data_IF_117930467565
#
_entry.id   IF_117930467565
#
_cell.length_a   1.000
_cell.length_b   1.000
_cell.length_c   1.000
_cell.angle_alpha   90.00
_cell.angle_beta   90.00
_cell.angle_gamma   90.00
#
_symmetry.space_group_name_H-M   'P 1'
#
loop_
_entity.id
_entity.type
_entity.pdbx_description
1 polymer ?
#
# COMPACT_ATOMS: atom_id res chain seq x y z
N UNK A 1 17.54 -21.23 23.84
CA UNK A 1 16.82 -19.81 23.73
C UNK A 1 16.93 -18.78 22.16
N UNK A 2 15.48 -19.48 21.53
CA UNK A 2 15.78 -18.64 20.08
C UNK A 2 15.81 -17.45 20.56
N UNK A 3 17.04 -16.39 19.63
CA UNK A 3 17.42 -15.19 19.48
C UNK A 3 16.22 -14.32 18.74
N UNK A 4 15.70 -13.51 19.62
CA UNK A 4 14.13 -12.61 19.05
C UNK A 4 14.77 -12.09 18.10
N UNK A 5 14.56 -11.60 16.86
CA UNK A 5 14.44 -10.80 15.60
C UNK A 5 13.66 -10.23 15.38
N UNK A 6 14.14 -8.49 15.25
CA UNK A 6 13.90 -7.26 15.62
C UNK A 6 13.89 -6.95 14.33
N UNK A 7 12.84 -6.56 13.28
CA UNK A 7 12.71 -5.74 12.32
C UNK A 7 12.94 -4.43 12.81
N UNK A 8 14.22 -3.87 12.07
CA UNK A 8 14.32 -2.25 12.16
C UNK A 8 14.52 -1.79 10.50
N UNK A 9 14.06 -0.68 10.20
CA UNK A 9 14.49 0.27 9.21
C UNK A 9 15.66 1.01 9.38
N UNK A 10 16.58 1.06 7.98
CA UNK A 10 17.64 1.80 8.21
C UNK A 10 18.18 2.89 9.23
N UNK A 11 17.00 3.98 8.93
CA UNK A 11 17.10 5.05 10.14
C UNK A 11 16.99 4.49 11.36
N UNK A 12 16.06 3.23 11.63
CA UNK A 12 16.03 3.18 13.14
C UNK A 12 16.89 2.38 13.49
N UNK A 13 17.58 1.79 12.49
CA UNK A 13 19.38 1.22 13.12
C UNK A 13 20.00 1.75 13.34
N UNK A 14 20.58 3.65 12.66
CA UNK A 14 21.23 4.41 12.72
C UNK A 14 20.90 5.10 14.15
N UNK A 15 19.52 5.20 14.57
CA UNK A 15 19.25 6.01 15.69
C UNK A 15 19.56 5.05 16.44
N UNK A 16 19.64 3.53 16.58
CA UNK A 16 19.82 3.20 17.57
C UNK A 16 21.71 2.82 17.63
N UNK A 17 22.08 3.03 16.79
CA UNK A 17 23.65 3.17 17.03
C UNK A 17 24.16 4.76 17.70
N UNK A 18 23.82 5.50 17.12
CA UNK A 18 23.80 6.89 17.93
C UNK A 18 23.44 6.86 19.32
N UNK A 19 22.70 6.62 20.00
CA UNK A 19 22.40 7.06 21.15
C UNK A 19 23.00 5.50 21.47
N UNK A 20 23.31 4.32 21.00
CA UNK A 20 24.29 3.89 21.71
C UNK A 20 25.88 4.05 22.15
N UNK A 21 26.00 5.39 21.08
CA UNK A 21 27.28 6.09 21.48
C UNK A 21 27.35 7.11 22.21
N UNK A 22 26.25 7.63 22.55
CA UNK A 22 25.89 8.37 23.62
C UNK A 22 25.82 7.56 25.31
N UNK A 23 24.95 6.42 25.16
CA UNK A 23 25.16 5.99 26.36
C UNK A 23 26.38 5.62 26.89
N UNK A 24 27.45 5.08 25.80
CA UNK A 24 29.06 4.35 25.99
C UNK A 24 29.81 5.57 26.19
N UNK A 25 29.31 7.34 26.06
CA UNK A 25 30.14 8.18 26.70
C UNK A 25 31.29 8.29 25.49
N UNK A 26 30.88 7.84 23.72
CA UNK A 26 31.58 8.41 23.01
C UNK A 26 31.12 9.72 21.87
N UNK A 27 29.88 9.94 22.32
CA UNK A 27 29.60 11.03 21.80
C UNK A 27 28.18 12.01 23.01
N UNK A 28 28.91 13.39 23.03
CA UNK A 28 27.86 13.73 23.64
C UNK A 28 26.29 14.30 23.05
N UNK A 29 25.52 14.40 23.84
CA UNK A 29 23.81 14.46 23.37
C UNK A 29 23.67 15.82 22.68
N UNK A 30 24.38 16.62 22.25
CA UNK A 30 24.15 18.04 21.67
C UNK A 30 24.63 17.68 20.62
N UNK A 31 25.66 16.56 20.11
CA UNK A 31 26.50 16.14 18.76
C UNK A 31 25.24 14.93 17.87
N UNK A 32 24.81 14.12 19.11
CA UNK A 32 23.58 13.48 18.82
C UNK A 32 22.29 14.05 18.12
N UNK A 33 22.10 14.78 18.61
CA UNK A 33 20.57 15.58 18.15
C UNK A 33 21.07 16.72 17.04
N UNK A 34 22.23 16.98 16.45
CA UNK A 34 22.66 17.34 15.12
C UNK A 34 22.96 16.33 14.47
N UNK A 35 23.28 14.96 14.72
CA UNK A 35 23.34 13.87 13.74
C UNK A 35 21.95 13.43 13.11
N UNK A 36 20.97 13.13 14.35
CA UNK A 36 20.08 12.70 14.02
C UNK A 36 18.78 13.19 14.02
N UNK A 37 19.32 15.45 13.55
CA UNK A 37 18.04 15.91 12.96
C UNK A 37 17.00 16.38 14.28
N UNK A 38 17.33 15.92 15.78
CA UNK A 38 16.65 15.82 16.75
C UNK A 38 16.60 16.91 18.00
N UNK A 39 16.12 17.57 18.36
CA UNK A 39 15.95 18.45 19.80
C UNK A 39 16.76 17.05 21.06
N UNK A 40 17.52 18.05 21.58
CA UNK A 40 18.69 17.25 22.79
C UNK A 40 17.23 16.88 24.01
N UNK A 41 16.30 17.06 23.98
CA UNK A 41 15.55 16.28 24.86
C UNK A 41 14.88 14.88 24.07
N UNK A 42 14.34 14.96 22.93
CA UNK A 42 14.16 13.62 21.96
C UNK A 42 15.26 12.49 22.04
N UNK A 43 16.48 13.30 22.29
CA UNK A 43 17.78 12.05 22.48
C UNK A 43 17.69 12.11 23.96
N UNK A 44 17.48 12.64 24.65
CA UNK A 44 17.60 11.95 26.36
C UNK A 44 16.11 11.21 26.48
N UNK A 45 14.59 11.57 26.02
CA UNK A 45 14.18 10.39 25.52
C UNK A 45 14.18 8.91 25.21
N UNK A 46 14.61 9.09 24.03
CA UNK A 46 15.47 7.87 23.29
C UNK A 46 16.20 7.10 24.18
N UNK A 47 17.37 8.05 24.81
CA UNK A 47 18.02 6.99 25.79
C UNK A 47 17.62 6.43 26.75
N UNK A 48 16.82 6.93 27.53
CA UNK A 48 16.02 6.28 28.80
C UNK A 48 14.83 4.64 27.42
N UNK A 49 14.56 5.69 27.13
CA UNK A 49 13.77 4.50 26.14
C UNK A 49 14.53 2.72 25.76
N UNK A 50 15.79 3.20 25.28
CA UNK A 50 16.42 2.25 25.21
C UNK A 50 17.25 1.74 26.11
N UNK A 51 17.36 2.41 27.04
CA UNK A 51 18.08 1.92 28.26
C UNK A 51 16.73 0.67 28.97
N UNK A 52 15.63 1.43 28.92
CA UNK A 52 14.45 0.16 29.20
C UNK A 52 13.98 -1.18 28.45
N UNK A 53 13.91 -0.65 27.05
CA UNK A 53 13.76 -1.97 26.28
C UNK A 53 14.71 -2.26 25.42
N UNK A 54 15.87 -1.23 25.06
CA UNK A 54 16.88 -2.09 23.95
C UNK A 54 17.15 -1.43 22.51
N UNK A 55 17.32 -2.35 21.55
CA UNK A 55 16.59 -1.46 20.33
C UNK A 55 15.57 -1.57 19.97
N UNK A 56 14.38 -2.12 20.89
CA UNK A 56 13.17 -2.07 20.60
C UNK A 56 12.81 -0.11 21.24
N UNK A 57 13.45 0.37 21.77
CA UNK A 57 13.00 1.61 21.92
C UNK A 57 13.18 3.16 21.00
N UNK A 58 14.18 2.27 19.65
CA UNK A 58 14.02 3.20 18.56
C UNK A 58 12.98 3.26 17.85
N UNK A 59 11.70 1.97 17.72
CA UNK A 59 10.80 1.48 17.07
C UNK A 59 9.71 2.38 16.88
N UNK A 60 9.57 2.73 15.77
CA UNK A 60 8.49 3.65 15.92
C UNK A 60 7.12 2.82 16.17
N UNK A 61 6.54 3.92 17.86
CA UNK A 61 5.47 3.16 18.63
C UNK A 61 3.82 2.37 17.66
N UNK A 62 4.21 3.40 16.68
CA UNK A 62 2.92 2.72 15.90
C UNK A 62 3.20 1.45 15.08
N UNK A 63 4.05 1.11 14.82
CA UNK A 63 4.22 0.02 14.31
C UNK A 63 3.73 -1.20 14.68
N UNK A 64 3.22 -1.70 14.25
CA UNK A 64 1.82 -3.45 13.94
C UNK A 64 0.83 -2.65 15.40
N UNK A 65 0.75 -1.53 15.04
CA UNK A 65 -0.58 -1.01 15.87
C UNK A 65 -1.63 -0.40 14.53
N UNK A 66 -2.76 -0.99 14.80
CA UNK A 66 -3.81 -0.64 14.27
C UNK A 66 -4.54 0.46 14.05
N UNK A 67 -5.10 1.19 12.95
CA UNK A 67 -5.46 2.52 13.05
C UNK A 67 -6.66 2.61 13.74
N UNK A 68 -7.28 3.70 14.82
CA UNK A 68 -8.38 3.69 15.52
C UNK A 68 -9.51 3.87 14.31
N UNK A 69 -9.48 4.43 13.20
CA UNK A 69 -10.54 4.11 12.10
C UNK A 69 -10.49 3.24 11.30
N UNK A 70 -9.41 1.99 11.42
CA UNK A 70 -9.62 1.21 10.80
C UNK A 70 -10.85 -0.05 10.77
N UNK A 71 -11.37 -0.21 9.50
CA UNK A 71 -12.54 -1.13 9.47
C UNK A 71 -12.18 -2.63 10.51
N UNK A 72 -13.77 -3.02 11.31
CA UNK A 72 -13.33 -4.26 11.97
C UNK A 72 -12.92 -4.98 10.93
N UNK A 73 -12.30 -5.88 11.65
CA UNK A 73 -11.89 -7.43 10.94
C UNK A 73 -13.54 -8.28 10.93
N UNK A 74 -14.12 -8.02 11.74
CA UNK A 74 -15.63 -8.76 11.03
C UNK A 74 -16.08 -8.23 9.61
N UNK A 75 -16.18 -7.02 9.94
CA UNK A 75 -16.31 -6.66 8.40
C UNK A 75 -16.11 -6.89 6.99
N UNK A 76 -14.32 -6.79 7.14
CA UNK A 76 -13.47 -6.72 6.36
C UNK A 76 -13.54 -8.21 5.89
N UNK A 77 -13.67 -9.30 6.64
CA UNK A 77 -14.65 -10.47 6.32
C UNK A 77 -15.80 -11.00 5.26
N UNK A 78 -16.55 -10.27 6.06
CA UNK A 78 -17.67 -10.37 5.93
C UNK A 78 -18.02 -9.85 3.70
N UNK A 79 -17.50 -8.35 4.12
CA UNK A 79 -17.46 -8.14 2.91
C UNK A 79 -16.93 -8.73 1.67
N UNK A 80 -15.22 -9.86 2.30
CA UNK A 80 -15.00 -10.67 1.47
C UNK A 80 -15.76 -11.92 1.21
N UNK A 81 -16.14 -12.34 1.96
CA UNK A 81 -17.14 -13.49 1.93
C UNK A 81 -18.47 -13.27 0.75
N UNK A 82 -19.04 -12.31 1.11
CA UNK A 82 -20.03 -11.62 0.37
C UNK A 82 -19.75 -11.44 -1.48
N UNK A 83 -18.23 -11.23 -1.57
CA UNK A 83 -18.10 -10.87 -2.78
C UNK A 83 -18.00 -12.28 -3.32
N UNK A 84 -17.19 -13.05 -2.63
CA UNK A 84 -16.98 -14.93 -3.50
C UNK A 84 -17.97 -15.37 -3.54
N UNK A 85 -19.25 -15.31 -2.14
CA UNK A 85 -20.49 -16.44 -2.58
C UNK A 85 -21.32 -16.17 -3.88
N UNK A 86 -21.63 -14.92 -3.52
CA UNK A 86 -22.83 -14.20 -3.91
C UNK A 86 -22.54 -13.25 -5.06
N UNK A 87 -21.61 -12.33 -5.20
CA UNK A 87 -21.61 -10.96 -6.19
C UNK A 87 -20.80 -11.36 -7.53
N UNK A 88 -19.39 -12.01 -6.94
CA UNK A 88 -18.14 -12.76 -8.10
C UNK A 88 -18.89 -13.25 -9.32
N UNK A 89 -19.91 -14.37 -9.01
CA UNK A 89 -20.49 -14.83 -10.49
C UNK A 89 -21.26 -13.86 -11.23
N UNK A 90 -21.62 -12.84 -10.31
CA UNK A 90 -22.86 -11.88 -10.95
C UNK A 90 -21.91 -10.75 -12.51
N UNK A 91 -20.50 -10.59 -12.40
CA UNK A 91 -20.08 -10.06 -13.02
C UNK A 91 -19.91 -8.56 -12.80
N UNK A 92 -20.43 -8.06 -11.65
CA UNK A 92 -20.87 -7.02 -11.08
C UNK A 92 -18.81 -6.01 -10.73
N UNK A 93 -18.57 -5.33 -11.16
CA UNK A 93 -17.42 -4.21 -10.81
C UNK A 93 -17.11 -3.87 -8.94
N UNK A 94 -16.44 -3.16 -8.85
CA UNK A 94 -16.03 -2.78 -7.45
C UNK A 94 -17.13 -1.54 -7.15
N UNK A 95 -17.53 -1.05 -8.12
CA UNK A 95 -18.12 0.65 -7.73
C UNK A 95 -19.20 -0.41 -7.56
N UNK A 96 -20.54 -0.87 -7.93
CA UNK A 96 -21.90 -1.51 -7.83
C UNK A 96 -21.57 -2.12 -6.66
N UNK A 97 -20.47 -3.02 -7.04
CA UNK A 97 -20.59 -4.45 -5.18
C UNK A 97 -20.76 -3.42 -4.35
N UNK A 98 -20.34 -2.22 -4.40
CA UNK A 98 -20.25 -1.49 -3.19
C UNK A 98 -21.64 -0.80 -3.20
N UNK A 99 -22.02 0.09 -4.39
CA UNK A 99 -23.72 0.19 -4.08
C UNK A 99 -24.44 -0.83 -3.85
N UNK A 100 -24.56 -2.17 -4.02
CA UNK A 100 -25.65 -3.36 -3.43
C UNK A 100 -24.48 -3.71 -1.84
N UNK A 101 -23.59 -3.40 -1.18
CA UNK A 101 -23.48 -3.78 -0.09
C UNK A 101 -24.04 -2.63 0.64
N UNK A 102 -24.32 -1.26 0.45
CA UNK A 102 -24.73 0.20 1.08
C UNK A 102 -26.49 -0.24 1.05
N UNK A 103 -26.71 -1.07 -0.53
CA UNK A 103 -28.22 -0.48 -0.56
C UNK A 103 -29.19 -2.16 -0.03
N UNK A 104 -27.96 -3.18 0.42
CA UNK A 104 -28.73 -5.10 0.03
C UNK A 104 -28.36 -4.90 1.40
N UNK A 105 -27.27 -5.11 1.77
CA UNK A 105 -25.97 -5.43 2.83
C UNK A 105 -26.25 -4.51 4.17
N UNK A 106 -27.25 -3.33 3.61
CA UNK A 106 -26.67 -1.76 4.86
C UNK A 106 -25.26 -1.89 5.24
N UNK A 107 -23.72 -2.27 4.54
CA UNK A 107 -22.74 -2.24 5.42
C UNK A 107 -22.26 -0.71 4.31
N UNK A 108 -22.54 0.32 5.38
CA UNK A 108 -21.67 2.00 4.82
C UNK A 108 -20.52 2.00 4.83
N UNK A 109 -19.92 1.63 3.04
CA UNK A 109 -18.43 1.87 3.13
C UNK A 109 -18.11 1.97 1.61
N UNK A 110 -16.78 2.82 1.89
CA UNK A 110 -16.46 3.49 0.50
C UNK A 110 -15.83 2.77 -0.31
N UNK A 111 -16.26 3.15 -1.58
CA UNK A 111 -15.93 2.30 -2.97
C UNK A 111 -14.24 2.10 -2.84
N UNK A 112 -12.84 2.68 -2.38
CA UNK A 112 -11.89 2.72 -2.37
C UNK A 112 -11.62 1.84 -0.84
N UNK A 113 -12.32 1.86 -0.07
CA UNK A 113 -12.12 0.84 0.97
C UNK A 113 -12.20 -0.76 0.54
N UNK A 114 -13.41 -0.98 0.24
CA UNK A 114 -14.06 -2.09 -0.73
C UNK A 114 -12.98 -2.53 -1.66
N UNK A 115 -11.96 -1.75 -2.38
CA UNK A 115 -11.11 -2.09 -3.28
C UNK A 115 -9.70 -2.77 -2.96
N UNK A 116 -9.45 -1.85 -1.66
CA UNK A 116 -8.13 -2.04 -1.02
C UNK A 116 -8.42 -3.46 0.04
N UNK A 117 -9.69 -3.73 0.41
CA UNK A 117 -9.64 -5.28 0.75
C UNK A 117 -10.16 -6.16 0.09
N UNK A 118 -10.47 -6.30 -0.91
CA UNK A 118 -10.69 -7.22 -2.12
C UNK A 118 -9.49 -7.70 -2.83
N UNK A 119 -8.71 -6.28 -2.71
CA UNK A 119 -7.36 -6.43 -3.91
C UNK A 119 -6.12 -6.91 -2.42
N UNK A 120 -6.27 -6.89 -1.45
CA UNK A 120 -5.56 -7.16 -0.19
C UNK A 120 -5.92 -8.75 -0.27
N UNK A 121 -6.66 -9.11 -0.51
CA UNK A 121 -6.94 -10.56 -0.52
C UNK A 121 -7.06 -11.13 -1.76
N UNK A 122 -6.27 -10.68 -2.75
CA UNK A 122 -6.19 -10.97 -4.34
C UNK A 122 -7.36 -10.98 -5.51
N UNK A 123 -8.39 -10.72 -4.81
CA UNK A 123 -9.75 -10.83 -5.31
C UNK A 123 -9.96 -9.69 -6.65
N UNK A 124 -10.34 -9.79 -7.66
CA UNK A 124 -10.48 -8.66 -8.78
C UNK A 124 -11.91 -8.67 -9.48
N UNK A 125 -12.27 -8.04 -9.39
CA UNK A 125 -13.65 -7.32 -9.79
C UNK A 125 -14.15 -8.07 -11.21
N UNK A 126 -13.47 -7.86 -12.36
CA UNK A 126 -13.63 -8.75 -13.53
C UNK A 126 -12.78 -8.15 -14.70
N UNK A 127 -12.13 -9.15 -15.88
CA UNK A 127 -11.65 -9.62 -16.94
C UNK A 127 -10.39 -8.06 -17.07
N UNK A 128 -9.43 -8.63 -17.22
CA UNK A 128 -8.14 -7.37 -17.78
C UNK A 128 -8.75 -7.40 -19.38
N UNK A 129 -9.02 -6.14 -19.63
CA UNK A 129 -9.02 -6.16 -20.82
C UNK A 129 -8.04 -5.94 -21.59
N UNK A 130 -8.03 -6.80 -22.68
CA UNK A 130 -6.67 -6.57 -23.70
C UNK A 130 -6.33 -5.65 -24.03
N UNK A 131 -5.25 -5.89 -23.77
CA UNK A 131 -4.23 -3.64 -24.20
C UNK A 131 -5.07 -3.33 -25.90
N UNK A 132 -5.11 -2.61 -26.14
CA UNK A 132 -5.39 -2.09 -27.44
C UNK A 132 -4.55 -2.05 -28.22
N UNK A 133 -5.30 -3.05 -29.42
CA UNK A 133 -3.49 -3.44 -30.44
C UNK A 133 -3.02 -2.18 -30.74
N UNK A 134 -1.52 -1.72 -30.27
CA UNK A 134 -1.24 -0.70 -30.99
C UNK A 134 -1.70 -0.45 -32.48
N UNK A 135 -2.02 0.42 -33.34
CA UNK A 135 -2.15 0.77 -34.48
C UNK A 135 -0.72 0.47 -34.98
N UNK A 136 -0.81 -0.10 -35.99
CA UNK A 136 0.81 -0.29 -36.65
C UNK A 136 0.75 0.57 -37.59
N UNK A 137 1.62 1.73 -37.75
CA UNK A 137 1.96 2.31 -39.14
C UNK A 137 2.32 1.69 -39.99
N UNK A 138 1.30 1.59 -41.35
CA UNK A 138 1.94 1.11 -42.55
C UNK A 138 2.82 1.63 -43.12
N UNK A 139 3.95 0.40 -43.34
CA UNK A 139 5.25 0.54 -44.55
C UNK A 139 5.30 1.57 -45.34
N UNK A 140 5.55 2.36 -45.85
CA UNK A 140 5.92 3.46 -46.67
C UNK A 140 6.18 2.29 -48.02
N UNK A 141 5.43 2.39 -49.42
CA UNK A 141 5.98 1.24 -50.70
C UNK A 141 7.42 1.95 -51.07
N UNK A 142 7.50 1.16 -52.32
CA UNK A 142 8.53 1.62 -53.08
C UNK A 142 8.41 2.51 -54.08
N UNK A 143 7.37 2.79 -54.97
CA UNK A 143 6.82 3.48 -55.61
C UNK A 143 5.43 4.70 -55.40
N UNK A 144 5.47 5.51 -56.14
CA UNK A 144 3.78 6.46 -56.20
C UNK A 144 2.99 5.33 -56.92
N UNK A 145 1.80 5.71 -56.19
CA UNK A 145 0.76 4.80 -57.05
C UNK A 145 0.45 3.24 -56.43
N UNK A 146 1.42 2.56 -55.84
CA UNK A 146 1.28 1.43 -55.32
C UNK A 146 0.19 1.21 -54.38
N UNK A 147 0.05 2.48 -53.44
CA UNK A 147 -1.06 2.64 -52.68
C UNK A 147 -2.70 2.96 -52.71
N UNK A 148 -3.65 1.90 -52.97
CA UNK A 148 -4.31 2.42 -53.71
C UNK A 148 -5.63 2.55 -52.26
N UNK A 149 -6.08 4.08 -52.04
CA UNK A 149 -6.57 4.37 -51.00
C UNK A 149 -8.09 3.66 -51.11
N UNK A 150 -8.60 2.60 -51.23
CA UNK A 150 -10.36 2.72 -51.38
C UNK A 150 -11.04 2.58 -49.97
N UNK A 151 -12.06 3.99 -49.75
CA UNK A 151 -12.33 4.64 -48.53
C UNK A 151 -14.15 3.73 -49.30
N UNK A 152 -15.04 2.98 -48.29
CA UNK A 152 -16.38 2.80 -48.52
C UNK A 152 -16.72 3.23 -47.59
N UNK A 153 -17.95 4.07 -48.10
CA UNK A 153 -19.01 4.94 -47.59
C UNK A 153 -19.90 3.67 -46.55
N UNK A 154 -20.55 3.27 -46.02
CA UNK A 154 -22.10 2.90 -45.98
C UNK A 154 -23.07 3.42 -46.28
N UNK A 155 -23.51 2.96 -47.45
CA UNK A 155 -24.83 3.25 -48.34
C UNK A 155 -26.53 2.51 -47.98
N UNK A 156 -26.97 2.70 -47.26
CA UNK A 156 -28.11 2.15 -46.69
C UNK A 156 -28.81 1.60 -48.04
#
# INVERSE_FOLDING_TARGET
MGAKRLRLTGAEVKKFRVIKDVMDKRMRQKEAAEVLGLSTRQVRRLEDLVRLQGAKGVVHGLVGRTSNNAISPEKVERVKSLWVNQYQKANLNFTHFTEKLNEVEGIKISVESVRKILRSGNLTDKKMHRPRKHRKERPRRESAGELLQQDTSPHD
#
